data_IF_436017315811
#
_entry.id   IF_436017315811
#
_cell.length_a   1.000
_cell.length_b   1.000
_cell.length_c   1.000
_cell.angle_alpha   90.00
_cell.angle_beta   90.00
_cell.angle_gamma   90.00
#
_symmetry.space_group_name_H-M   'P 1'
#
loop_
_entity.id
_entity.type
_entity.pdbx_description
1 polymer ?
#
# COMPACT_ATOMS: atom_id res chain seq x y z
N UNK A 1 -21.00 2.76 10.37
CA UNK A 1 -19.87 2.89 9.99
C UNK A 1 -20.15 4.50 9.25
N UNK A 2 -20.21 6.03 9.95
CA UNK A 2 -19.77 7.23 9.15
C UNK A 2 -18.71 7.76 8.84
N UNK A 3 -18.61 7.94 7.58
CA UNK A 3 -16.94 8.59 6.72
C UNK A 3 -16.81 9.99 6.86
N UNK A 4 -15.83 10.29 7.09
CA UNK A 4 -15.85 12.43 6.80
C UNK A 4 -14.72 12.37 5.95
N UNK A 5 -14.69 13.30 5.45
CA UNK A 5 -12.98 14.04 4.66
C UNK A 5 -12.14 14.43 5.55
N UNK A 6 -10.68 14.21 5.59
CA UNK A 6 -9.73 15.26 6.10
C UNK A 6 -9.85 16.57 5.80
N UNK A 7 -10.39 17.35 5.10
CA UNK A 7 -10.38 18.53 4.60
C UNK A 7 -11.86 19.38 5.01
N UNK A 8 -13.00 18.68 5.98
CA UNK A 8 -14.24 19.18 5.99
C UNK A 8 -15.85 18.65 5.55
N UNK A 9 -15.69 18.40 4.40
CA UNK A 9 -16.66 17.64 3.59
C UNK A 9 -17.84 16.82 4.85
N UNK A 10 -18.54 17.03 5.05
CA UNK A 10 -19.50 16.64 6.12
C UNK A 10 -20.68 15.40 5.46
N UNK A 11 -20.74 15.66 4.25
CA UNK A 11 -21.57 14.31 3.73
C UNK A 11 -21.17 13.10 4.15
N UNK A 12 -21.73 12.87 5.24
CA UNK A 12 -21.37 11.33 5.49
C UNK A 12 -22.22 10.45 4.37
N UNK A 13 -20.98 9.51 3.94
CA UNK A 13 -21.39 8.28 3.23
C UNK A 13 -20.85 6.81 3.49
N UNK A 14 -21.50 6.22 2.94
CA UNK A 14 -21.06 4.76 3.87
C UNK A 14 -20.12 3.74 3.00
N UNK A 15 -19.90 2.78 3.34
CA UNK A 15 -18.18 2.32 3.12
C UNK A 15 -18.57 2.16 1.38
N UNK A 16 -19.48 1.49 0.84
CA UNK A 16 -19.12 1.36 -0.57
C UNK A 16 -19.17 2.15 -1.20
N UNK A 17 -19.74 3.54 -1.13
CA UNK A 17 -19.84 4.74 -1.77
C UNK A 17 -17.91 5.63 -1.86
N UNK A 18 -17.63 5.30 -0.35
CA UNK A 18 -16.22 5.61 -0.56
C UNK A 18 -14.94 4.99 -0.90
N UNK A 19 -15.78 3.79 -1.15
CA UNK A 19 -14.74 2.47 -2.13
C UNK A 19 -14.61 3.13 -3.37
N UNK A 20 -15.78 3.35 -3.87
CA UNK A 20 -15.99 3.73 -5.58
C UNK A 20 -15.18 4.97 -5.76
N UNK A 21 -15.63 5.94 -4.62
CA UNK A 21 -14.60 7.40 -4.75
C UNK A 21 -13.47 7.78 -4.59
N UNK A 22 -13.22 7.00 -3.64
CA UNK A 22 -11.17 6.76 -4.20
C UNK A 22 -10.78 8.40 -2.88
N UNK A 23 -11.11 9.60 -3.63
CA UNK A 23 -10.98 10.69 -2.87
C UNK A 23 -11.87 11.43 -3.08
N UNK A 24 -11.83 12.51 -1.68
CA UNK A 24 -13.31 13.01 -1.43
C UNK A 24 -13.47 14.56 -2.30
N UNK A 25 -14.47 14.66 -2.11
CA UNK A 25 -14.80 16.31 -3.43
C UNK A 25 -14.29 17.24 -2.83
N UNK A 26 -13.68 17.60 -2.02
CA UNK A 26 -13.04 18.77 -1.56
C UNK A 26 -11.34 18.37 -1.42
N UNK A 27 -11.04 16.97 -2.34
CA UNK A 27 -9.78 16.75 -2.46
C UNK A 27 -9.20 15.87 -1.42
N UNK A 28 -10.24 16.27 0.09
CA UNK A 28 -9.53 15.13 1.16
C UNK A 28 -9.30 13.84 1.21
N UNK A 29 -8.81 13.22 2.19
CA UNK A 29 -8.77 11.70 1.94
C UNK A 29 -10.21 10.69 3.23
N UNK A 30 -10.00 10.30 2.31
CA UNK A 30 -11.84 9.21 3.78
C UNK A 30 -11.48 8.62 5.23
N UNK A 31 -11.54 9.52 5.59
CA UNK A 31 -11.79 7.59 7.02
C UNK A 31 -12.69 7.92 7.77
N UNK A 32 -13.19 6.76 8.67
CA UNK A 32 -14.17 6.29 9.74
C UNK A 32 -14.12 7.71 10.42
N UNK A 33 -14.98 8.30 11.27
CA UNK A 33 -15.63 9.44 11.73
C UNK A 33 -15.23 9.51 13.17
N UNK A 34 -14.78 7.75 13.37
CA UNK A 34 -14.25 7.31 14.97
C UNK A 34 -13.49 6.09 14.70
N UNK A 35 -12.72 5.50 14.96
CA UNK A 35 -12.28 4.30 15.24
C UNK A 35 -12.69 2.93 16.02
N UNK A 36 -12.92 2.33 15.85
CA UNK A 36 -13.99 1.21 16.97
C UNK A 36 -12.82 0.78 18.00
N UNK A 37 -13.19 0.61 19.19
CA UNK A 37 -12.57 0.22 20.52
C UNK A 37 -12.85 -1.55 20.04
N UNK A 38 -11.47 -2.41 20.04
CA UNK A 38 -11.33 -3.49 20.61
C UNK A 38 -11.12 -4.15 22.10
N UNK A 39 -11.99 -4.36 22.87
CA UNK A 39 -11.51 -4.79 23.71
C UNK A 39 -10.57 -5.74 24.19
N UNK A 40 -9.75 -5.80 25.15
CA UNK A 40 -9.09 -7.03 25.77
C UNK A 40 -9.28 -8.43 25.38
N UNK A 41 -10.92 -8.73 25.66
CA UNK A 41 -11.69 -9.76 25.99
C UNK A 41 -11.96 -10.11 24.37
N UNK A 42 -12.01 -9.34 23.55
CA UNK A 42 -12.11 -9.55 21.66
C UNK A 42 -11.15 -9.83 21.60
N UNK A 43 -10.18 -9.55 22.08
CA UNK A 43 -8.96 -9.59 21.36
C UNK A 43 -8.56 -11.29 21.09
N UNK A 44 -8.18 -11.94 22.83
CA UNK A 44 -8.40 -12.86 23.53
C UNK A 44 -9.05 -13.96 22.56
N UNK A 45 -10.67 -13.90 22.05
CA UNK A 45 -11.41 -14.36 20.94
C UNK A 45 -10.62 -14.65 19.92
N UNK A 46 -10.50 -13.64 19.38
CA UNK A 46 -9.71 -13.36 18.10
C UNK A 46 -8.00 -14.06 17.47
N UNK A 47 -7.34 -14.49 18.88
CA UNK A 47 -6.19 -15.28 19.29
C UNK A 47 -6.42 -16.32 17.67
N UNK A 48 -6.92 -16.70 17.93
CA UNK A 48 -7.18 -18.23 17.50
C UNK A 48 -8.13 -18.28 16.17
N UNK A 49 -8.66 -17.39 15.32
CA UNK A 49 -9.08 -16.92 14.50
C UNK A 49 -8.36 -17.31 13.05
N UNK A 50 -8.96 -17.95 11.77
CA UNK A 50 -7.77 -17.83 10.88
C UNK A 50 -7.87 -15.88 10.02
N UNK A 51 -6.80 -16.35 9.11
CA UNK A 51 -7.11 -14.81 8.36
C UNK A 51 -8.24 -14.32 8.19
N UNK A 52 -8.80 -14.87 7.47
CA UNK A 52 -10.15 -14.85 6.72
C UNK A 52 -11.20 -14.56 7.64
N UNK A 53 -11.41 -14.66 8.96
CA UNK A 53 -12.09 -15.10 10.16
C UNK A 53 -11.93 -13.71 10.43
N UNK A 54 -10.83 -13.90 10.89
CA UNK A 54 -9.85 -11.95 11.87
C UNK A 54 -10.37 -10.95 10.73
N UNK A 55 -10.04 -11.27 9.47
CA UNK A 55 -10.21 -10.30 8.17
C UNK A 55 -12.15 -9.14 8.82
N UNK A 56 -13.31 -10.74 8.41
CA UNK A 56 -14.29 -10.61 8.86
C UNK A 56 -14.57 -9.72 10.15
N UNK A 57 -13.72 -10.19 10.68
CA UNK A 57 -13.92 -9.64 12.54
C UNK A 57 -13.87 -8.18 12.73
N UNK A 58 -12.43 -7.70 12.20
CA UNK A 58 -11.99 -6.35 11.69
C UNK A 58 -12.79 -5.76 11.11
N UNK A 59 -12.64 -5.89 9.47
CA UNK A 59 -13.43 -5.22 8.79
C UNK A 59 -14.94 -5.12 8.67
N UNK A 60 -15.40 -5.71 9.37
CA UNK A 60 -17.16 -5.34 9.74
C UNK A 60 -17.67 -4.28 10.45
N UNK A 61 -16.42 -3.66 11.20
CA UNK A 61 -16.63 -2.94 12.27
C UNK A 61 -16.56 -1.44 11.10
N UNK A 62 -15.91 -1.56 10.47
CA UNK A 62 -16.14 -0.31 9.14
C UNK A 62 -16.89 -0.53 7.98
N UNK A 63 -17.15 -1.79 7.78
CA UNK A 63 -18.00 -2.08 6.42
C UNK A 63 -19.45 -2.60 7.03
N UNK A 64 -20.23 -1.53 7.42
CA UNK A 64 -21.28 -1.77 7.69
C UNK A 64 -21.93 -1.78 6.81
N UNK A 65 -21.92 -1.52 6.18
CA UNK A 65 -23.58 -1.08 4.53
C UNK A 65 -23.49 -2.48 3.58
N UNK A 66 -22.64 -3.61 3.38
CA UNK A 66 -22.22 -4.71 3.42
C UNK A 66 -23.06 -5.80 3.84
N UNK A 67 -24.16 -6.25 4.02
CA UNK A 67 -24.88 -7.50 4.53
C UNK A 67 -23.48 -8.88 4.98
N UNK A 68 -23.98 -8.99 6.41
CA UNK A 68 -21.90 -9.55 6.70
C UNK A 68 -22.04 -11.40 6.18
N UNK A 69 -22.74 -12.14 5.14
CA UNK A 69 -22.61 -13.18 4.64
C UNK A 69 -21.92 -12.75 3.15
N UNK A 70 -22.28 -11.68 3.07
CA UNK A 70 -21.70 -11.09 1.43
C UNK A 70 -20.17 -10.63 1.88
N UNK A 71 -19.90 -9.89 3.24
CA UNK A 71 -18.47 -9.99 3.09
C UNK A 71 -17.76 -10.89 3.77
N UNK A 72 -18.21 -11.95 4.17
CA UNK A 72 -17.52 -13.42 4.49
C UNK A 72 -17.57 -13.90 3.17
N UNK A 73 -18.57 -14.09 2.30
CA UNK A 73 -17.95 -14.21 1.18
C UNK A 73 -16.79 -13.83 0.43
N UNK A 74 -16.76 -12.69 0.39
CA UNK A 74 -15.34 -11.74 -0.58
C UNK A 74 -14.50 -12.04 0.51
N UNK A 75 -14.42 -12.30 1.66
CA UNK A 75 -13.00 -12.20 2.29
C UNK A 75 -12.48 -13.40 2.11
N UNK A 76 -13.27 -14.72 1.91
CA UNK A 76 -12.86 -15.95 2.21
C UNK A 76 -12.58 -16.30 0.39
N UNK A 77 -13.03 -15.52 -0.09
CA UNK A 77 -12.66 -15.38 -1.80
C UNK A 77 -11.41 -14.87 -2.00
N UNK A 78 -10.82 -13.73 -1.33
CA UNK A 78 -10.09 -12.92 -1.24
C UNK A 78 -8.38 -13.46 -0.75
N UNK A 79 -9.29 -14.12 0.57
CA UNK A 79 -7.75 -14.61 1.15
C UNK A 79 -7.90 -16.03 1.52
N UNK A 80 -7.20 -16.60 0.15
CA UNK A 80 -6.75 -17.61 0.34
C UNK A 80 -5.36 -18.73 0.13
N UNK A 81 -5.18 -19.84 0.63
CA UNK A 81 -3.63 -20.49 0.54
C UNK A 81 -3.12 -20.28 -1.24
N UNK A 82 -4.28 -20.40 -2.33
CA UNK A 82 -3.90 -20.54 -3.59
C UNK A 82 -3.19 -19.37 -3.79
N UNK A 83 -4.32 -18.06 -3.35
CA UNK A 83 -3.53 -16.64 -3.21
C UNK A 83 -2.16 -16.29 -3.37
N UNK A 84 -2.28 -16.33 -1.59
CA UNK A 84 -1.41 -16.40 -1.11
C UNK A 84 -0.04 -17.42 -0.22
N UNK A 85 0.22 -18.33 -1.16
CA UNK A 85 0.90 -19.44 -0.96
C UNK A 85 0.38 -20.23 0.10
N UNK A 86 0.01 -20.09 1.61
CA UNK A 86 0.16 -20.40 3.07
C UNK A 86 -1.33 -19.84 3.33
N UNK A 87 -1.52 -21.21 3.92
CA UNK A 87 -2.91 -20.94 4.93
C UNK A 87 -3.14 -19.82 5.83
N UNK A 88 -1.92 -19.67 6.73
CA UNK A 88 -1.24 -18.64 7.82
C UNK A 88 -1.46 -17.23 7.01
N UNK A 89 -1.56 -17.20 5.56
CA UNK A 89 -1.53 -15.64 4.31
C UNK A 89 -0.29 -14.96 4.77
N UNK A 90 -0.11 -14.29 6.14
CA UNK A 90 1.05 -13.71 6.48
C UNK A 90 1.65 -14.56 7.61
N UNK A 91 2.54 -15.18 7.09
CA UNK A 91 3.05 -16.26 8.34
C UNK A 91 4.11 -15.14 8.63
N UNK A 92 4.37 -15.29 10.36
CA UNK A 92 5.65 -14.86 10.78
C UNK A 92 6.72 -15.29 10.82
N UNK A 93 8.05 -15.00 10.64
CA UNK A 93 9.33 -15.58 11.00
C UNK A 93 10.00 -15.13 11.67
N UNK A 94 11.49 -16.07 12.21
CA UNK A 94 12.15 -14.81 13.26
C UNK A 94 13.70 -15.49 12.78
N UNK A 95 14.46 -14.10 12.52
CA UNK A 95 15.91 -14.01 12.07
C UNK A 95 16.82 -14.33 13.55
N UNK A 96 18.26 -14.95 13.42
CA UNK A 96 18.90 -15.42 13.85
C UNK A 96 18.97 -14.14 15.48
N UNK A 97 19.12 -13.37 15.55
CA UNK A 97 18.64 -11.42 15.89
C UNK A 97 17.76 -11.66 16.37
N UNK A 98 16.57 -12.09 16.38
CA UNK A 98 15.40 -11.75 17.22
C UNK A 98 14.22 -10.76 16.55
N UNK A 99 14.77 -10.38 15.42
CA UNK A 99 14.08 -9.32 14.63
C UNK A 99 12.95 -10.49 13.72
N UNK A 100 11.72 -10.06 14.41
CA UNK A 100 10.49 -11.12 13.54
C UNK A 100 9.89 -10.65 12.18
N UNK A 101 9.95 -10.72 10.90
CA UNK A 101 9.22 -10.89 9.59
C UNK A 101 8.22 -11.06 9.36
N UNK A 102 7.50 -10.16 9.27
CA UNK A 102 5.50 -10.40 9.02
C UNK A 102 6.04 -11.17 7.30
N UNK A 103 5.56 -11.49 6.63
CA UNK A 103 5.60 -11.98 5.04
C UNK A 103 3.99 -11.48 4.76
N UNK A 104 3.91 -9.75 3.92
CA UNK A 104 2.62 -9.84 3.34
C UNK A 104 3.23 -9.80 1.99
N UNK A 105 4.26 -10.59 1.53
CA UNK A 105 4.89 -10.59 -0.17
C UNK A 105 4.15 -11.66 -0.91
N UNK A 106 3.35 -12.21 -0.30
CA UNK A 106 3.52 -14.11 -0.75
C UNK A 106 2.13 -13.80 -1.88
N UNK A 107 1.56 -12.96 -2.17
CA UNK A 107 -0.03 -12.64 -3.07
C UNK A 107 1.16 -12.98 -4.42
N UNK A 108 -0.07 -12.98 -5.67
CA UNK A 108 0.24 -13.01 -7.12
C UNK A 108 1.27 -12.15 -7.91
N UNK A 109 1.25 -10.76 -7.16
CA UNK A 109 2.46 -10.06 -7.76
C UNK A 109 3.58 -9.90 -7.01
N UNK A 110 3.63 -10.95 -5.39
CA UNK A 110 4.89 -10.61 -4.59
C UNK A 110 5.21 -9.39 -4.08
N UNK A 111 4.18 -8.19 -3.52
CA UNK A 111 4.62 -7.07 -3.28
C UNK A 111 3.31 -7.02 -2.22
N UNK A 112 3.27 -6.38 -0.86
CA UNK A 112 2.32 -6.46 -0.17
C UNK A 112 1.17 -5.69 -0.46
N UNK A 113 1.01 -4.87 -1.73
CA UNK A 113 0.18 -4.22 -2.41
C UNK A 113 -1.17 -5.15 -2.76
N UNK A 114 -0.62 -6.57 -2.57
CA UNK A 114 -1.65 -7.54 -2.71
C UNK A 114 -2.72 -8.21 -2.30
N UNK A 115 -2.73 -7.45 -0.97
CA UNK A 115 -3.00 -7.95 0.45
C UNK A 115 -4.39 -7.12 0.46
N UNK A 116 -4.64 -5.73 -0.02
CA UNK A 116 -5.43 -5.01 -0.27
C UNK A 116 -5.71 -4.83 -1.53
N UNK A 117 -5.29 -5.21 -2.43
CA UNK A 117 -6.11 -4.59 -3.87
C UNK A 117 -6.38 -6.08 -4.17
N UNK A 118 -6.13 -6.99 -3.72
CA UNK A 118 -6.99 -8.43 -3.96
C UNK A 118 -8.27 -8.41 -3.42
N UNK A 119 -8.39 -7.58 -2.29
CA UNK A 119 -10.02 -7.15 -1.17
C UNK A 119 -10.35 -6.22 -1.80
N UNK A 120 -9.77 -4.81 -2.66
CA UNK A 120 -10.18 -4.29 -3.78
C UNK A 120 -11.05 -4.62 -4.43
N UNK A 121 -10.38 -5.57 -5.41
CA UNK A 121 -11.54 -5.80 -6.79
C UNK A 121 -12.25 -6.44 -6.42
N UNK A 122 -12.26 -7.73 -5.54
CA UNK A 122 -13.54 -8.87 -5.11
C UNK A 122 -14.70 -7.73 -4.40
N UNK A 123 -13.98 -6.99 -3.59
CA UNK A 123 -15.32 -5.52 -3.26
C UNK A 123 -15.98 -4.72 -4.43
N UNK A 124 -14.92 -4.36 -5.46
CA UNK A 124 -15.76 -3.23 -6.38
C UNK A 124 -16.20 -4.39 -7.74
N UNK A 125 -16.64 -5.84 -7.69
CA UNK A 125 -17.31 -6.64 -8.28
C UNK A 125 -18.62 -6.32 -7.92
N UNK A 126 -17.99 -6.67 -6.30
CA UNK A 126 -19.78 -6.93 -5.48
C UNK A 126 -20.30 -5.54 -5.50
N UNK A 127 -20.08 -4.12 -5.63
CA UNK A 127 -20.82 -3.10 -5.15
C UNK A 127 -21.09 -2.76 -6.64
N UNK A 128 -20.18 -2.93 -7.30
CA UNK A 128 -20.70 -2.30 -9.10
C UNK A 128 -21.71 -3.47 -9.20
N UNK A 129 -21.84 -4.64 -9.46
CA UNK A 129 -23.06 -5.57 -9.70
C UNK A 129 -24.32 -4.60 -8.59
N UNK A 130 -24.22 -4.62 -7.47
CA UNK A 130 -25.41 -4.43 -6.92
C UNK A 130 -26.15 -3.15 -7.05
N UNK A 131 -24.89 -1.85 -7.70
CA UNK A 131 -25.33 -0.88 -8.09
C UNK A 131 -26.00 -0.55 -9.51
N UNK A 132 -25.67 -1.92 -10.56
CA UNK A 132 -25.74 -1.84 -11.65
C UNK A 132 -24.85 -0.56 -12.72
N UNK A 133 -23.52 -0.60 -12.14
CA UNK A 133 -22.79 0.21 -12.47
C UNK A 133 -21.54 -0.07 -13.37
N UNK A 134 -20.55 0.60 -14.40
CA UNK A 134 -19.64 0.41 -14.70
C UNK A 134 -18.45 1.62 -14.29
N UNK A 135 -16.90 0.78 -13.82
CA UNK A 135 -15.89 1.60 -13.51
C UNK A 135 -14.98 1.29 -13.99
N UNK A 136 -13.87 2.37 -14.83
CA UNK A 136 -12.92 2.08 -16.06
C UNK A 136 -12.19 2.81 -15.34
N UNK A 137 -10.82 1.99 -15.15
CA UNK A 137 -9.44 2.48 -14.10
C UNK A 137 -8.93 2.97 -14.65
N UNK A 138 -8.15 4.31 -14.53
CA UNK A 138 -7.21 5.17 -15.25
C UNK A 138 -6.13 4.91 -13.93
N UNK A 139 -4.54 4.15 -14.27
CA UNK A 139 -3.39 4.12 -13.82
C UNK A 139 -2.74 5.10 -14.26
N UNK A 140 -1.03 4.95 -13.56
CA UNK A 140 0.06 5.10 -14.02
C UNK A 140 0.56 4.67 -13.09
N UNK A 141 1.93 3.28 -13.62
CA UNK A 141 2.43 2.63 -12.37
C UNK A 141 3.99 2.95 -13.07
N UNK A 142 5.09 1.97 -11.86
CA UNK A 142 6.60 1.99 -12.16
C UNK A 142 6.74 0.86 -12.35
N UNK A 143 5.30 0.00 -12.15
CA UNK A 143 5.57 -1.86 -12.05
C UNK A 143 4.89 -1.88 -11.10
N UNK A 144 4.62 -2.11 -9.70
CA UNK A 144 4.29 -2.63 -8.57
C UNK A 144 2.59 -2.47 -8.62
N UNK A 145 2.32 -0.88 -8.31
CA UNK A 145 0.88 -0.54 -8.21
C UNK A 145 0.45 -1.13 -9.61
N UNK A 146 0.58 -1.22 -10.33
CA UNK A 146 0.21 -1.81 -11.82
C UNK A 146 -0.09 -2.75 -11.89
N UNK A 147 1.14 -3.90 -11.84
CA UNK A 147 0.69 -5.36 -11.59
C UNK A 147 -0.17 -5.86 -10.33
N UNK A 148 0.05 -5.20 -9.26
CA UNK A 148 -1.28 -5.68 -8.06
C UNK A 148 -2.44 -4.97 -8.90
N UNK A 149 -2.87 -3.91 -8.89
CA UNK A 149 -4.53 -3.54 -9.51
C UNK A 149 -4.48 -4.38 -10.66
N UNK A 150 -3.72 -4.73 -11.32
CA UNK A 150 -4.34 -5.61 -13.06
C UNK A 150 -4.32 -7.24 -12.56
N UNK A 151 -3.78 -7.63 -11.57
CA UNK A 151 -3.98 -8.76 -10.90
C UNK A 151 -5.39 -9.13 -10.24
N UNK A 152 -5.56 -8.18 -9.33
CA UNK A 152 -6.70 -7.95 -8.59
C UNK A 152 -8.17 -7.40 -9.89
N UNK A 153 -7.76 -7.33 -10.61
CA UNK A 153 -9.06 -6.67 -11.47
C UNK A 153 -9.42 -7.50 -12.63
N UNK A 154 -7.90 -8.22 -12.90
CA UNK A 154 -8.61 -8.87 -14.01
C UNK A 154 -9.95 -9.81 -14.03
N UNK A 155 -10.42 -9.83 -15.43
CA UNK A 155 -11.83 -10.97 -15.44
C UNK A 155 -12.70 -10.46 -14.46
N UNK A 156 -13.00 -9.31 -13.74
CA UNK A 156 -13.56 -8.75 -12.98
C UNK A 156 -14.90 -8.33 -13.72
N UNK A 157 -16.00 -8.31 -13.91
CA UNK A 157 -17.03 -7.76 -14.26
C UNK A 157 -17.62 -6.16 -14.01
N UNK A 158 -17.81 -5.99 -14.85
CA UNK A 158 -17.98 -4.14 -14.64
C UNK A 158 -16.85 -3.26 -14.43
N UNK A 159 -15.38 -3.83 -14.31
CA UNK A 159 -14.19 -3.14 -14.61
C UNK A 159 -13.41 -3.38 -15.86
N UNK A 160 -12.69 -2.20 -16.40
CA UNK A 160 -11.77 -2.24 -17.27
C UNK A 160 -10.74 -1.59 -16.61
N UNK A 161 -9.51 -1.90 -16.99
CA UNK A 161 -8.22 -1.83 -16.41
C UNK A 161 -7.47 -0.72 -17.56
N UNK A 162 -7.01 0.20 -17.58
CA UNK A 162 -6.27 1.26 -18.65
C UNK A 162 -4.77 1.84 -17.70
N UNK A 163 -4.01 0.86 -17.36
CA UNK A 163 -2.91 1.16 -16.95
C UNK A 163 -1.52 1.81 -18.13
N UNK A 164 -1.14 3.27 -17.38
CA UNK A 164 -0.04 3.57 -18.20
C UNK A 164 1.25 3.31 -17.32
N UNK A 165 2.38 3.02 -18.41
CA UNK A 165 3.82 2.41 -18.15
C UNK A 165 4.84 3.42 -18.93
N UNK A 166 5.97 3.96 -18.60
CA UNK A 166 7.22 4.29 -18.84
C UNK A 166 7.52 3.32 -20.14
N UNK A 167 7.24 3.52 -21.44
CA UNK A 167 8.38 2.61 -22.70
C UNK A 167 9.46 1.92 -22.80
N UNK A 168 9.63 0.98 -22.14
CA UNK A 168 10.95 0.51 -21.85
C UNK A 168 11.94 0.90 -20.26
N UNK A 169 10.84 1.22 -18.85
CA UNK A 169 11.57 1.96 -18.31
C UNK A 169 11.14 0.42 -17.14
N UNK A 170 10.43 0.26 -17.38
CA UNK A 170 10.37 -1.09 -16.09
C UNK A 170 11.46 -2.21 -16.72
N UNK A 171 11.60 -2.87 -15.37
CA UNK A 171 12.34 -4.35 -15.37
C UNK A 171 11.84 -5.55 -16.33
N UNK A 172 12.07 -6.47 -16.97
CA UNK A 172 11.78 -7.51 -17.47
C UNK A 172 10.56 -8.19 -17.07
N UNK A 173 11.13 -8.49 -15.78
CA UNK A 173 10.35 -9.25 -14.84
C UNK A 173 8.46 -8.03 -14.62
N UNK A 174 8.74 -6.81 -14.50
CA UNK A 174 7.68 -6.41 -14.14
C UNK A 174 6.48 -5.95 -15.43
N UNK A 175 7.53 -5.86 -16.32
CA UNK A 175 6.84 -5.85 -17.95
C UNK A 175 6.03 -7.22 -18.33
N UNK A 176 6.96 -8.23 -17.89
CA UNK A 176 5.98 -9.50 -18.20
C UNK A 176 4.82 -9.78 -17.10
N UNK A 177 4.85 -9.16 -15.98
CA UNK A 177 3.84 -9.57 -14.89
C UNK A 177 2.41 -8.42 -15.26
N UNK A 178 3.14 -7.34 -16.28
CA UNK A 178 1.46 -6.73 -16.49
C UNK A 178 1.03 -6.80 -18.14
N UNK A 179 2.04 -7.21 -18.86
CA UNK A 179 2.07 -7.32 -20.56
C UNK A 179 1.80 -8.57 -20.68
N UNK A 180 2.29 -10.20 -19.78
CA UNK A 180 1.33 -10.93 -19.81
C UNK A 180 0.07 -11.49 -19.62
N UNK A 181 -0.92 -10.41 -19.55
CA UNK A 181 -1.97 -10.58 -19.21
C UNK A 181 -3.09 -10.44 -20.44
N UNK A 182 -3.72 -11.39 -20.42
CA UNK A 182 -4.21 -11.79 -21.60
C UNK A 182 -6.39 -11.68 -21.57
N UNK A 183 -6.22 -11.28 -20.08
CA UNK A 183 -7.41 -11.05 -19.97
C UNK A 183 -8.47 -9.55 -20.50
N UNK A 184 -9.70 -9.89 -21.18
CA UNK A 184 -10.22 -8.24 -22.07
C UNK A 184 -10.03 -7.26 -21.58
N UNK A 185 -10.74 -7.19 -20.03
CA UNK A 185 -10.60 -5.80 -19.19
C UNK A 185 -9.46 -5.27 -19.20
N UNK A 186 -8.27 -6.19 -19.26
CA UNK A 186 -6.88 -5.41 -18.56
C UNK A 186 -6.33 -4.89 -20.38
N UNK A 187 -5.85 -3.62 -20.40
CA UNK A 187 -5.29 -2.61 -21.11
C UNK A 187 -4.02 -2.03 -20.58
N UNK A 188 -3.35 -2.51 -21.23
CA UNK A 188 -1.78 -2.26 -20.77
C UNK A 188 -1.47 -0.81 -22.00
N UNK A 189 -0.71 0.57 -21.70
CA UNK A 189 -0.13 1.22 -22.74
C UNK A 189 0.49 1.47 -22.32
N UNK A 190 2.17 1.68 -23.14
CA UNK A 190 3.33 2.25 -22.96
C UNK A 190 3.35 3.36 -23.32
N UNK A 191 3.86 4.60 -22.71
CA UNK A 191 3.82 5.59 -22.90
C UNK A 191 5.30 5.93 -23.32
N UNK A 192 5.27 6.82 -24.75
CA UNK A 192 6.89 7.52 -24.95
C UNK A 192 7.30 8.69 -23.98
N UNK A 193 7.82 8.08 -22.87
CA UNK A 193 8.17 9.24 -21.74
C UNK A 193 8.58 8.69 -20.81
N UNK A 194 8.38 9.56 -19.73
CA UNK A 194 8.80 9.12 -17.99
C UNK A 194 8.02 8.40 -17.31
N UNK A 195 8.00 8.08 -16.02
CA UNK A 195 6.76 8.05 -15.23
C UNK A 195 6.04 9.03 -14.54
N UNK A 196 6.52 10.51 -14.90
CA UNK A 196 5.91 11.53 -14.32
C UNK A 196 4.63 12.01 -15.46
N UNK A 197 5.76 11.63 -16.83
CA UNK A 197 4.36 11.69 -17.92
C UNK A 197 3.00 11.15 -17.90
N UNK A 198 3.48 9.56 -17.56
CA UNK A 198 2.25 8.89 -17.14
C UNK A 198 1.18 9.32 -16.41
N UNK A 199 1.92 9.88 -15.03
CA UNK A 199 0.99 10.45 -14.24
C UNK A 199 0.28 12.24 -14.21
N UNK A 200 0.79 12.68 -15.78
CA UNK A 200 0.74 14.04 -16.12
C UNK A 200 -0.75 13.68 -17.36
N UNK A 201 -0.74 12.17 -17.77
CA UNK A 201 -2.08 12.37 -18.65
C UNK A 201 -2.65 11.83 -17.80
N UNK A 202 -3.13 10.61 -17.39
CA UNK A 202 -4.06 10.54 -15.76
C UNK A 202 -4.62 11.54 -15.53
N UNK A 203 -3.79 12.64 -14.72
CA UNK A 203 -4.10 13.89 -14.37
C UNK A 203 -4.90 14.85 -15.36
N UNK A 204 -4.96 14.82 -16.41
CA UNK A 204 -5.08 15.89 -17.66
C UNK A 204 -6.89 14.99 -18.21
N UNK A 205 -6.98 13.46 -18.23
CA UNK A 205 -7.71 12.41 -18.28
C UNK A 205 -8.89 13.03 -16.79
N UNK A 206 -8.52 12.80 -16.00
CA UNK A 206 -9.50 12.95 -15.07
C UNK A 206 -9.84 14.16 -14.60
N UNK A 207 -9.07 15.55 -15.36
CA UNK A 207 -9.57 16.89 -15.17
C UNK A 207 -10.32 17.22 -16.43
N UNK A 208 -10.92 16.12 -17.30
CA UNK A 208 -11.30 16.46 -18.22
C UNK A 208 -13.04 15.96 -17.69
N UNK A 209 -13.73 16.75 -16.98
CA UNK A 209 -14.97 16.27 -16.41
C UNK A 209 -15.95 15.73 -17.30
N UNK A 210 -16.40 16.02 -18.43
CA UNK A 210 -17.32 15.29 -19.63
C UNK A 210 -16.81 13.91 -19.94
N UNK A 211 -15.35 13.99 -19.98
CA UNK A 211 -14.75 12.55 -20.90
C UNK A 211 -14.74 11.58 -19.39
N UNK A 212 -14.37 11.98 -17.94
CA UNK A 212 -14.40 11.45 -17.08
C UNK A 212 -15.43 11.05 -16.51
N UNK A 213 -16.96 11.61 -16.60
CA UNK A 213 -18.34 10.92 -16.52
C UNK A 213 -18.54 10.19 -17.62
N UNK A 214 -18.93 10.73 -18.94
CA UNK A 214 -19.01 10.01 -19.85
C UNK A 214 -18.68 8.42 -20.18
N UNK A 215 -17.47 8.42 -19.51
CA UNK A 215 -16.72 6.80 -19.26
C UNK A 215 -16.38 6.26 -18.09
N UNK A 216 -16.86 6.75 -17.10
CA UNK A 216 -16.78 6.43 -15.84
C UNK A 216 -15.56 6.61 -15.16
N UNK A 217 -14.76 6.84 -15.63
CA UNK A 217 -13.23 6.90 -15.36
C UNK A 217 -12.87 6.77 -13.53
N UNK A 218 -12.01 6.14 -12.82
CA UNK A 218 -12.09 5.83 -11.48
C UNK A 218 -10.51 5.74 -11.55
N UNK A 219 -10.12 5.36 -10.43
CA UNK A 219 -8.68 5.04 -9.73
C UNK A 219 -7.95 3.96 -9.04
N UNK A 220 -7.33 3.43 -9.00
CA UNK A 220 -6.81 2.93 -7.60
C UNK A 220 -5.87 3.39 -7.04
N UNK A 221 -6.09 4.21 -6.29
CA UNK A 221 -4.12 4.89 -5.98
C UNK A 221 -4.10 4.35 -4.21
N UNK A 222 -3.55 4.55 -3.77
CA UNK A 222 -3.17 4.44 -2.23
C UNK A 222 -4.06 5.03 -1.02
N UNK A 223 -4.46 6.14 -1.79
CA UNK A 223 -5.15 6.64 -0.57
C UNK A 223 -6.74 5.77 -0.80
N UNK A 224 -7.30 5.29 -1.24
CA UNK A 224 -8.43 4.59 -1.07
C UNK A 224 -8.18 3.99 0.03
N UNK A 225 -9.78 4.43 1.09
CA UNK A 225 -9.75 3.30 2.26
C UNK A 225 -9.93 2.31 2.41
N UNK A 226 -10.94 1.39 1.21
CA UNK A 226 -11.16 0.20 1.31
C UNK A 226 -9.23 -0.34 1.42
N UNK A 227 -8.59 0.22 0.48
CA UNK A 227 -6.68 -0.68 0.30
C UNK A 227 -6.66 -0.13 1.80
N UNK A 228 -6.87 1.01 2.90
CA UNK A 228 -6.47 1.40 4.58
C UNK A 228 -6.83 0.16 4.78
N UNK A 229 -7.97 -0.23 5.37
CA UNK A 229 -9.13 -0.83 6.29
C UNK A 229 -8.72 -2.40 5.94
N UNK A 230 -8.29 -2.90 4.69
CA UNK A 230 -7.81 -4.79 4.72
C UNK A 230 -6.37 -4.53 4.86
N UNK A 231 -5.02 -3.34 5.22
CA UNK A 231 -3.90 -3.12 5.87
C UNK A 231 -3.95 -3.70 6.98
N UNK A 232 -5.27 -3.07 7.89
CA UNK A 232 -5.42 -2.73 9.25
C UNK A 232 -5.28 -4.53 10.01
N UNK A 233 -5.86 -5.66 8.84
CA UNK A 233 -5.84 -6.24 9.53
C UNK A 233 -4.51 -7.23 9.34
N UNK A 234 -3.42 -7.08 8.81
CA UNK A 234 -2.33 -8.00 9.46
C UNK A 234 -1.95 -7.20 10.32
N UNK A 235 -2.14 -6.43 11.00
CA UNK A 235 -1.43 -5.76 12.13
C UNK A 235 -1.95 -6.76 13.33
N UNK A 236 -3.29 -6.96 13.14
CA UNK A 236 -3.51 -7.80 14.06
C UNK A 236 -3.51 -9.35 13.98
N UNK A 237 -3.14 -9.69 12.83
CA UNK A 237 -2.77 -10.92 12.51
C UNK A 237 -0.90 -11.61 13.10
N UNK A 238 -0.06 -10.13 12.43
CA UNK A 238 1.36 -9.92 13.03
C UNK A 238 1.35 -9.77 14.67
N UNK A 239 0.49 -9.36 15.44
CA UNK A 239 0.57 -8.95 16.80
C UNK A 239 0.59 -10.45 17.65
N UNK A 240 -0.56 -11.35 17.00
CA UNK A 240 -1.43 -12.35 17.45
C UNK A 240 -0.35 -13.70 16.97
N UNK A 241 0.19 -13.20 16.20
CA UNK A 241 1.51 -14.78 15.94
C UNK A 241 2.70 -14.31 16.35
N UNK A 242 3.03 -13.24 17.16
CA UNK A 242 4.75 -12.74 17.59
C UNK A 242 4.18 -12.45 19.12
N UNK A 243 3.48 -12.95 19.91
CA UNK A 243 3.05 -12.80 21.34
C UNK A 243 1.95 -14.09 21.86
N UNK A 244 2.10 -14.43 22.98
CA UNK A 244 1.61 -15.83 23.94
C UNK A 244 0.18 -14.77 24.17
N UNK A 245 0.44 -13.76 24.72
CA UNK A 245 -1.17 -13.02 25.16
C UNK A 245 -0.81 -11.88 24.76
N UNK A 246 -2.28 -10.80 25.14
CA UNK A 246 -2.45 -10.13 25.62
C UNK A 246 -1.96 -8.80 26.26
N UNK A 247 -1.32 -9.17 27.22
CA UNK A 247 -0.13 -8.62 28.17
C UNK A 247 0.78 -8.35 27.67
N UNK A 248 1.63 -8.98 26.29
CA UNK A 248 2.57 -8.27 25.77
C UNK A 248 2.41 -7.43 24.60
N UNK A 249 3.30 -6.31 24.05
CA UNK A 249 3.08 -5.52 23.67
C UNK A 249 4.36 -5.90 22.46
N UNK A 250 4.13 -5.36 20.89
CA UNK A 250 4.93 -5.01 20.04
C UNK A 250 5.42 -4.07 19.13
N UNK A 251 6.23 -3.88 18.88
CA UNK A 251 6.50 -2.92 17.89
C UNK A 251 6.67 -3.63 16.35
N UNK A 252 6.42 -2.48 15.28
CA UNK A 252 6.28 -2.85 14.35
C UNK A 252 6.96 -1.92 13.25
N UNK A 253 7.95 -2.22 12.93
CA UNK A 253 8.47 -1.40 11.55
C UNK A 253 7.98 -1.74 10.15
N UNK A 254 7.88 -0.66 9.73
CA UNK A 254 7.17 -0.69 8.45
C UNK A 254 8.37 0.19 7.36
N UNK A 255 8.63 -0.67 6.37
CA UNK A 255 9.85 0.46 4.93
C UNK A 255 7.85 1.01 4.50
N UNK A 256 8.58 2.34 4.44
CA UNK A 256 7.13 3.46 4.71
C UNK A 256 7.62 4.32 2.89
N UNK A 257 6.79 4.44 1.86
CA UNK A 257 6.51 5.59 0.64
C UNK A 257 5.61 6.63 1.29
N UNK A 258 4.26 5.75 0.44
CA UNK A 258 3.02 6.65 0.94
C UNK A 258 2.16 6.70 2.16
N UNK A 259 3.21 6.23 3.33
CA UNK A 259 2.77 6.48 4.86
C UNK A 259 1.27 5.05 4.62
N UNK A 260 1.13 4.46 3.73
CA UNK A 260 -0.77 4.09 3.59
C UNK A 260 -0.19 2.67 4.36
N UNK A 261 0.66 1.64 4.36
CA UNK A 261 1.11 0.68 5.32
C UNK A 261 1.10 1.27 6.91
N UNK A 262 1.67 1.84 7.25
CA UNK A 262 2.11 2.53 8.92
C UNK A 262 0.80 3.13 9.08
N UNK A 263 0.03 3.86 8.38
CA UNK A 263 -1.07 4.53 8.82
C UNK A 263 -1.99 3.65 9.08
N UNK A 264 -2.24 2.38 8.41
CA UNK A 264 -3.16 1.07 8.73
C UNK A 264 -2.62 0.93 10.42
N UNK A 265 -1.15 0.77 10.79
CA UNK A 265 -0.68 0.09 12.15
C UNK A 265 -1.00 0.98 13.13
N UNK A 266 -1.26 2.37 12.84
CA UNK A 266 -1.99 3.46 13.42
C UNK A 266 -3.14 3.17 14.05
N UNK A 267 -3.71 3.59 12.60
CA UNK A 267 -5.44 2.62 13.14
C UNK A 267 -5.54 1.39 14.29
N UNK A 268 -5.18 0.99 13.83
CA UNK A 268 -4.60 -0.85 14.74
C UNK A 268 -4.97 -0.36 16.16
N UNK A 269 -3.61 0.59 16.42
CA UNK A 269 -3.05 1.21 17.52
C UNK A 269 -4.12 1.70 18.14
N UNK A 270 -4.43 2.48 17.40
CA UNK A 270 -6.08 3.37 18.02
C UNK A 270 -7.45 2.76 18.10
N UNK A 271 -7.38 1.46 17.63
CA UNK A 271 -8.32 0.45 17.74
C UNK A 271 -8.09 -0.54 19.74
N UNK A 272 -6.98 -0.19 20.01
CA UNK A 272 -6.49 -0.75 20.97
C UNK A 272 -5.72 -2.30 21.00
N UNK A 273 -5.17 -2.38 19.98
CA UNK A 273 -4.08 -2.73 19.63
C UNK A 273 -2.94 -2.94 20.24
N UNK A 274 -2.59 -3.30 21.28
CA UNK A 274 -1.45 -3.27 21.84
C UNK A 274 0.22 -3.49 21.31
N UNK A 275 0.12 -1.83 20.58
CA UNK A 275 1.43 -1.68 19.45
C UNK A 275 2.32 -0.93 20.39
N UNK A 276 3.45 -1.16 20.46
CA UNK A 276 4.16 -0.09 21.77
C UNK A 276 5.05 0.56 20.67
N UNK A 277 5.21 0.34 19.68
CA UNK A 277 6.24 1.47 18.86
C UNK A 277 5.69 1.33 17.31
N UNK A 278 5.69 2.35 16.33
CA UNK A 278 5.42 2.30 14.99
C UNK A 278 6.97 2.56 14.10
N UNK A 279 7.53 1.89 13.65
CA UNK A 279 8.77 2.09 13.38
C UNK A 279 9.12 2.60 11.55
N UNK A 280 9.03 3.77 11.51
CA UNK A 280 8.61 4.29 10.43
C UNK A 280 10.42 4.23 9.36
N UNK A 281 10.77 3.49 8.81
CA UNK A 281 11.75 2.97 8.30
C UNK A 281 11.84 3.67 6.95
N UNK A 282 12.58 4.55 6.25
CA UNK A 282 12.66 5.02 4.99
C UNK A 282 13.91 5.17 4.19
N UNK A 283 14.00 5.34 2.98
CA UNK A 283 15.14 5.13 1.93
C UNK A 283 15.98 6.40 2.24
N UNK A 284 16.82 6.96 1.16
CA UNK A 284 17.56 8.12 0.77
C UNK A 284 15.91 9.28 0.73
N UNK A 285 15.64 8.75 0.74
CA UNK A 285 14.03 9.64 0.18
C UNK A 285 13.56 9.77 1.84
N UNK A 286 14.03 10.54 2.63
CA UNK A 286 14.11 10.31 4.14
C UNK A 286 12.82 11.92 4.88
N UNK A 287 11.97 11.81 3.74
CA UNK A 287 10.75 13.48 4.27
C UNK A 287 10.40 13.05 5.54
N UNK A 288 9.74 11.64 5.78
CA UNK A 288 9.14 11.08 6.78
C UNK A 288 10.12 10.98 8.44
N UNK A 289 10.90 10.51 7.98
CA UNK A 289 12.31 10.20 9.17
C UNK A 289 12.20 11.66 9.41
N UNK A 290 12.69 12.52 8.74
CA UNK A 290 13.09 14.00 9.05
C UNK A 290 11.50 14.51 10.03
N UNK A 291 10.49 14.32 9.61
CA UNK A 291 9.64 14.76 10.15
C UNK A 291 9.44 14.20 11.64
N UNK A 292 9.24 12.70 11.76
CA UNK A 292 9.36 12.16 13.08
C UNK A 292 10.35 12.58 13.97
N UNK A 293 11.16 12.85 13.54
CA UNK A 293 12.61 13.68 14.57
C UNK A 293 12.88 15.01 14.88
N UNK A 294 11.88 15.68 13.80
CA UNK A 294 12.48 17.21 14.12
C UNK A 294 11.08 18.06 13.91
N UNK A 295 9.69 17.16 13.66
CA UNK A 295 8.60 17.81 13.34
C UNK A 295 8.20 18.76 11.93
N UNK A 296 9.04 19.00 10.99
CA UNK A 296 9.49 19.72 9.78
C UNK A 296 8.59 18.76 8.37
N UNK A 297 7.94 18.69 7.60
CA UNK A 297 7.27 17.99 6.95
C UNK A 297 7.75 18.77 5.41
N UNK A 298 9.16 18.42 4.75
CA UNK A 298 9.13 19.07 3.56
C UNK A 298 9.57 18.33 2.37
N UNK A 299 8.40 18.13 2.02
CA UNK A 299 8.26 17.39 0.44
C UNK A 299 9.46 17.68 -0.72
N UNK A 300 9.81 17.05 -1.02
CA UNK A 300 10.68 17.76 -2.18
C UNK A 300 9.87 17.50 -3.55
N UNK A 301 10.40 18.04 -4.75
CA UNK A 301 10.06 17.88 -5.68
C UNK A 301 10.24 16.72 -6.59
N UNK A 302 9.84 16.31 -7.51
CA UNK A 302 10.63 15.16 -8.58
C UNK A 302 12.09 15.38 -8.86
N UNK A 303 12.71 16.43 -9.38
CA UNK A 303 14.30 16.59 -9.88
C UNK A 303 15.17 16.44 -8.23
N UNK A 304 14.25 16.50 -6.97
CA UNK A 304 15.49 16.05 -6.03
C UNK A 304 14.35 15.25 -4.73
N UNK A 305 13.75 13.91 -5.88
CA UNK A 305 13.43 12.58 -5.12
C UNK A 305 14.56 11.77 -5.52
N UNK A 306 15.27 10.97 -5.04
CA UNK A 306 16.17 10.16 -5.46
C UNK A 306 15.62 9.17 -5.89
N UNK A 307 16.57 8.30 -7.11
CA UNK A 307 15.93 6.73 -7.95
C UNK A 307 17.05 6.00 -6.94
N UNK A 308 16.58 4.94 -6.16
CA UNK A 308 17.37 4.44 -5.11
C UNK A 308 16.67 2.65 -5.69
N UNK A 309 17.56 1.83 -4.67
CA UNK A 309 17.65 0.45 -5.01
C UNK A 309 16.05 -0.12 -4.18
N UNK A 310 15.71 0.49 -3.71
CA UNK A 310 14.14 0.21 -2.91
C UNK A 310 13.10 1.48 -3.33
N UNK A 311 12.90 1.12 -4.95
CA UNK A 311 12.00 2.16 -5.63
C UNK A 311 10.25 2.41 -5.29
N UNK A 312 9.85 1.49 -4.36
CA UNK A 312 8.70 1.74 -4.09
C UNK A 312 8.51 2.52 -2.89
N UNK A 313 9.59 2.97 -2.06
CA UNK A 313 9.66 3.92 -1.19
C UNK A 313 10.25 5.43 -1.99
N UNK A 314 10.82 5.50 -3.39
CA UNK A 314 11.04 7.04 -3.89
C UNK A 314 9.99 8.00 -3.84
N UNK A 315 9.50 8.11 -3.04
CA UNK A 315 8.35 8.77 -2.52
C UNK A 315 9.00 10.19 -1.50
N UNK A 316 8.48 11.37 -2.03
CA UNK A 316 8.73 12.65 -1.35
C UNK A 316 7.18 13.02 -0.42
N UNK A 317 6.15 13.53 -1.43
CA UNK A 317 5.14 13.64 -0.83
C UNK A 317 4.20 12.42 -0.69
N UNK A 318 4.37 11.61 0.82
CA UNK A 318 3.52 10.89 1.49
C UNK A 318 2.21 10.69 0.99
N UNK A 319 1.31 10.54 0.51
CA UNK A 319 -0.13 10.91 0.28
C UNK A 319 -0.66 10.29 1.40
N UNK A 320 -0.90 9.15 2.15
CA UNK A 320 -1.18 8.83 3.20
C UNK A 320 -1.23 9.40 4.44
N UNK A 321 -0.23 10.82 4.34
CA UNK A 321 0.60 11.27 6.09
C UNK A 321 -0.78 11.92 6.33
N UNK A 322 -1.55 12.79 5.21
CA UNK A 322 -2.75 13.75 5.82
C UNK A 322 -3.32 13.19 6.75
N UNK A 323 -3.64 11.59 7.17
CA UNK A 323 -4.50 11.17 7.79
C UNK A 323 -4.23 11.12 9.42
N UNK A 324 -3.06 10.61 9.34
CA UNK A 324 -2.15 10.74 10.65
C UNK A 324 -1.93 12.18 11.31
N UNK A 325 -1.73 13.72 10.40
CA UNK A 325 -1.31 14.48 10.65
C UNK A 325 -3.00 15.07 10.83
N UNK A 326 -4.63 14.85 10.42
CA UNK A 326 -5.09 14.99 10.45
C UNK A 326 -5.94 14.32 11.97
N UNK A 327 -5.61 13.08 12.65
CA UNK A 327 -5.36 13.03 13.94
C UNK A 327 -4.35 13.21 14.96
N UNK A 328 -3.40 13.64 14.74
CA UNK A 328 -2.56 14.82 15.29
C UNK A 328 -3.04 16.41 15.97
N UNK A 329 -4.05 16.69 14.68
CA UNK A 329 -4.22 18.39 15.01
C UNK A 329 -5.88 17.94 15.37
N UNK A 330 -6.02 16.79 16.20
CA UNK A 330 -7.03 16.54 16.90
C UNK A 330 -8.56 16.83 15.28
N UNK A 331 -8.54 16.23 14.77
CA UNK A 331 -9.26 15.99 13.94
C UNK A 331 -9.93 17.51 12.92
N UNK A 332 -9.03 18.98 13.22
CA UNK A 332 -9.38 19.70 12.93
C UNK A 332 -9.50 20.08 11.57
N UNK A 333 -10.37 20.41 10.68
CA UNK A 333 -10.06 19.91 8.72
C UNK A 333 -9.88 21.66 8.60
N UNK A 334 -9.77 22.70 9.48
CA UNK A 334 -9.11 24.08 8.87
C UNK A 334 -7.63 23.96 8.93
N UNK A 335 -7.12 23.38 10.29
CA UNK A 335 -5.47 22.86 10.39
C UNK A 335 -4.69 22.12 9.23
N UNK A 336 -6.11 21.32 8.18
CA UNK A 336 -5.62 20.28 7.69
C UNK A 336 -5.44 21.13 6.16
N UNK A 337 -6.21 21.78 6.14
CA UNK A 337 -6.45 22.74 4.87
C UNK A 337 -5.49 23.70 4.69
N UNK A 338 -5.07 24.10 6.02
CA UNK A 338 -4.19 25.30 6.03
C UNK A 338 -2.59 24.50 6.38
N UNK A 339 -2.37 23.78 6.86
CA UNK A 339 -0.46 22.67 6.38
C UNK A 339 -0.53 22.29 4.97
N UNK A 340 -1.84 21.84 4.37
CA UNK A 340 -1.66 21.39 2.83
C UNK A 340 -1.76 22.26 1.44
N UNK A 341 -2.32 23.63 1.99
CA UNK A 341 -2.09 24.54 1.14
C UNK A 341 -0.55 24.93 0.93
N UNK A 342 -0.01 25.10 2.35
CA UNK A 342 1.67 25.16 2.87
C UNK A 342 2.73 24.24 2.09
N UNK A 343 2.16 22.78 2.07
CA UNK A 343 2.95 21.81 0.68
C UNK A 343 2.14 22.14 -0.35
N UNK A 344 1.01 22.32 -1.04
CA UNK A 344 1.26 22.61 -1.79
C UNK A 344 1.70 24.10 -2.76
N UNK A 345 2.08 24.68 -2.05
CA UNK A 345 2.61 25.97 -2.26
C UNK A 345 4.04 25.47 -2.32
N UNK A 346 4.76 24.29 -1.58
CA UNK A 346 5.84 23.74 -1.88
C UNK A 346 7.03 24.40 -1.02
N UNK A 347 6.08 24.95 0.45
CA UNK A 347 7.15 25.35 1.62
C UNK A 347 6.98 23.96 2.74
N UNK A 348 6.04 23.41 2.42
CA UNK A 348 5.95 21.85 3.47
C UNK A 348 5.67 23.00 5.00
N UNK A 349 5.39 22.16 5.94
CA UNK A 349 5.14 22.66 7.70
C UNK A 349 6.06 22.28 8.35
N UNK A 350 5.71 22.98 9.44
CA UNK A 350 6.58 22.68 11.09
C UNK A 350 5.50 22.47 12.14
N UNK A 351 5.74 21.14 12.93
CA UNK A 351 4.46 20.68 13.77
C UNK A 351 5.76 20.15 15.30
N UNK A 352 6.66 20.87 15.27
CA UNK A 352 7.66 20.66 16.19
C UNK A 352 7.28 20.82 17.36
N UNK A 353 6.03 21.32 17.91
CA UNK A 353 5.41 21.34 19.24
C UNK A 353 4.43 20.21 19.56
N UNK A 354 4.13 19.31 18.24
CA UNK A 354 3.45 18.39 18.71
C UNK A 354 4.11 16.85 18.88
N UNK A 355 5.71 16.91 18.62
CA UNK A 355 6.48 16.09 19.06
C UNK A 355 6.37 14.63 20.22
N UNK A 356 6.27 15.46 21.33
CA UNK A 356 5.43 14.65 22.19
C UNK A 356 4.62 14.00 21.87
N UNK A 357 3.64 14.66 21.76
CA UNK A 357 2.04 13.54 20.83
C UNK A 357 2.61 12.39 19.91
N UNK A 358 3.55 13.03 19.11
CA UNK A 358 3.81 12.05 17.94
C UNK A 358 4.48 10.79 18.61
N UNK A 359 5.54 10.50 19.44
CA UNK A 359 6.51 9.39 20.53
C UNK A 359 5.43 9.24 21.50
N UNK A 360 4.90 9.93 22.10
CA UNK A 360 4.29 9.71 23.12
C UNK A 360 2.76 8.64 23.29
N UNK A 361 1.98 9.64 22.71
CA UNK A 361 0.60 9.50 22.21
C UNK A 361 0.34 8.58 21.14
N UNK A 362 1.36 8.51 20.11
CA UNK A 362 0.97 7.57 19.09
C UNK A 362 2.28 6.69 18.78
N UNK A 363 3.16 6.81 19.79
CA UNK A 363 4.49 5.99 19.42
C UNK A 363 5.28 5.81 18.35
N UNK A 364 4.95 6.57 17.81
CA UNK A 364 6.10 7.12 16.51
C UNK A 364 7.59 7.14 16.40
N UNK A 365 8.32 6.63 15.74
CA UNK A 365 9.75 6.64 15.85
C UNK A 365 10.02 6.39 14.34
N UNK A 366 11.32 6.72 14.19
CA UNK A 366 11.79 6.53 12.70
C UNK A 366 13.63 6.34 12.24
N UNK A 367 13.88 5.91 10.91
CA UNK A 367 15.25 5.66 10.96
C UNK A 367 15.16 5.66 9.49
N UNK A 368 16.24 5.98 9.01
CA UNK A 368 16.55 6.21 7.48
C UNK A 368 18.03 4.83 7.27
N UNK A 369 17.64 4.42 5.80
CA UNK A 369 18.93 3.57 5.18
C UNK A 369 18.90 3.91 3.80
N UNK A 370 20.23 3.55 3.41
CA UNK A 370 21.18 3.98 2.17
C UNK A 370 21.43 2.51 1.29
N UNK A 371 21.81 2.55 0.14
CA UNK A 371 21.93 1.75 -0.79
C UNK A 371 23.17 0.84 -0.13
N UNK A 372 24.03 1.48 0.33
CA UNK A 372 25.07 0.77 1.24
C UNK A 372 24.58 0.13 2.37
N UNK A 373 23.84 0.35 3.11
CA UNK A 373 23.07 -0.08 4.22
C UNK A 373 22.11 -1.39 3.61
N UNK A 374 21.62 -1.27 2.71
CA UNK A 374 20.69 -2.00 2.39
C UNK A 374 21.70 -3.22 1.64
N UNK A 375 23.04 -3.00 1.03
CA UNK A 375 23.68 -4.52 0.39
C UNK A 375 23.97 -4.96 1.71
N UNK A 376 24.24 -4.24 2.67
CA UNK A 376 25.10 -4.77 4.03
C UNK A 376 24.08 -5.90 4.69
N UNK A 377 22.95 -4.68 4.86
CA UNK A 377 21.80 -5.65 5.62
C UNK A 377 21.28 -7.33 4.98
N UNK A 378 21.03 -7.33 3.47
CA UNK A 378 20.74 -8.39 2.64
C UNK A 378 21.74 -9.55 2.65
N UNK A 379 23.57 -9.14 2.62
CA UNK A 379 24.27 -9.95 3.06
C UNK A 379 24.43 -10.36 4.35
N UNK A 380 24.34 -9.78 5.58
CA UNK A 380 24.13 -10.22 6.53
C UNK A 380 23.24 -10.96 7.11
N UNK A 381 22.04 -11.22 6.42
CA UNK A 381 20.89 -12.15 6.52
C UNK A 381 20.94 -13.54 5.78
N UNK A 382 21.35 -12.89 4.19
CA UNK A 382 21.96 -14.20 3.97
C UNK A 382 23.15 -15.20 4.34
N UNK A 383 24.00 -14.54 4.87
CA UNK A 383 25.31 -15.06 5.34
C UNK A 383 24.56 -15.57 6.70
N UNK A 384 23.63 -14.99 7.32
CA UNK A 384 23.36 -15.55 8.89
C UNK A 384 21.90 -16.25 9.37
N UNK A 385 21.50 -16.06 8.35
CA UNK A 385 20.08 -16.91 8.43
C UNK A 385 19.64 -17.95 7.05
N UNK A 386 20.61 -18.14 5.96
CA UNK A 386 19.98 -18.21 4.76
C UNK A 386 19.19 -17.55 3.71
N UNK A 387 18.76 -16.15 4.35
CA UNK A 387 17.55 -16.21 3.33
C UNK A 387 18.04 -15.12 2.83
N UNK A 388 17.04 -14.69 1.83
CA UNK A 388 16.94 -13.70 0.76
C UNK A 388 16.07 -12.70 1.11
N UNK A 389 16.14 -11.54 1.73
CA UNK A 389 15.31 -10.33 1.68
C UNK A 389 15.14 -9.57 0.51
N UNK A 390 14.15 -8.84 0.00
CA UNK A 390 13.93 -7.99 -0.75
C UNK A 390 14.56 -6.29 -0.08
N UNK A 391 15.17 -5.67 -1.03
CA UNK A 391 15.69 -4.32 -0.73
C UNK A 391 14.83 -3.25 0.61
N UNK A 392 13.58 -3.44 -0.04
CA UNK A 392 12.47 -2.60 0.78
C UNK A 392 12.47 -3.30 2.36
N UNK A 393 12.35 -4.33 2.35
CA UNK A 393 12.47 -4.61 3.63
C UNK A 393 14.02 -4.89 4.29
N UNK A 394 14.79 -4.79 3.89
CA UNK A 394 15.92 -4.76 4.19
C UNK A 394 16.33 -3.16 5.04
N UNK A 395 15.99 -2.25 4.10
CA UNK A 395 15.48 -0.96 4.61
C UNK A 395 15.09 -0.98 6.23
N UNK A 396 13.71 -1.54 6.15
CA UNK A 396 13.18 -2.36 7.72
C UNK A 396 14.15 -2.89 8.49
N UNK A 397 14.56 -4.05 8.24
CA UNK A 397 15.43 -4.94 8.98
C UNK A 397 16.24 -3.79 10.11
N UNK A 398 17.49 -2.91 8.57
CA UNK A 398 18.16 -2.12 9.10
C UNK A 398 17.94 -1.20 10.48
N UNK A 399 16.66 -0.49 10.05
CA UNK A 399 15.94 0.55 10.89
C UNK A 399 15.90 -0.26 12.13
N UNK A 400 15.35 -1.33 12.22
CA UNK A 400 14.86 -2.17 12.98
C UNK A 400 15.85 -2.58 13.67
N UNK A 401 16.84 -3.54 13.88
CA UNK A 401 17.89 -3.23 14.75
C UNK A 401 19.05 -2.09 15.10
N UNK A 402 18.92 -0.96 14.47
CA UNK A 402 19.16 0.48 15.08
C UNK A 402 18.09 0.78 16.05
N UNK A 403 17.18 1.17 15.97
CA UNK A 403 16.26 1.43 16.85
C UNK A 403 15.39 0.52 18.07
N UNK A 404 15.79 -0.87 18.02
CA UNK A 404 15.02 -1.58 19.09
C UNK A 404 15.73 -1.53 20.09
N UNK A 405 15.20 -1.62 21.02
CA UNK A 405 15.21 -1.15 22.42
C UNK A 405 15.63 -2.88 23.04
N UNK A 406 16.56 -2.87 24.24
CA UNK A 406 16.67 -4.53 25.24
C UNK A 406 14.99 -4.76 25.41
N UNK A 407 15.15 -6.15 25.33
CA UNK A 407 13.54 -6.66 25.26
C UNK A 407 12.40 -6.22 24.82
N UNK A 408 12.81 -5.81 23.61
CA UNK A 408 11.82 -4.75 22.81
C UNK A 408 11.11 -6.58 21.32
N UNK A 409 10.11 -6.96 21.17
CA UNK A 409 9.76 -7.79 19.96
C UNK A 409 9.66 -6.52 18.89
N UNK A 410 10.11 -6.89 17.84
CA UNK A 410 10.38 -6.03 16.30
C UNK A 410 9.90 -7.00 15.61
N UNK A 411 8.31 -7.14 14.82
CA UNK A 411 8.15 -7.35 14.01
C UNK A 411 8.31 -6.30 12.64
N UNK A 412 9.20 -6.67 11.56
CA UNK A 412 9.26 -6.09 10.13
C UNK A 412 8.60 -6.57 9.50
N UNK A 413 7.87 -6.00 8.57
CA UNK A 413 6.70 -5.97 7.66
C UNK A 413 7.76 -6.54 6.40
N UNK A 414 7.19 -7.17 5.44
CA UNK A 414 8.03 -7.97 4.21
C UNK A 414 7.05 -7.19 3.37
N UNK A 415 7.73 -6.42 2.27
CA UNK A 415 6.96 -5.23 1.42
C UNK A 415 6.92 -6.05 0.13
N UNK A 416 8.00 -7.05 -0.27
CA UNK A 416 8.39 -7.37 -1.18
C UNK A 416 9.04 -8.61 -1.11
N UNK A 417 8.96 -9.56 -2.66
CA UNK A 417 10.16 -10.39 -2.73
C UNK A 417 11.87 -10.24 -3.10
N UNK A 418 12.57 -10.81 -3.04
CA UNK A 418 14.17 -10.74 -3.86
C UNK A 418 13.80 -11.00 -5.34
N UNK A 419 12.65 -11.96 -5.43
CA UNK A 419 12.60 -11.90 -7.16
C UNK A 419 12.33 -11.08 -7.78
N UNK A 420 12.06 -10.04 -7.08
CA UNK A 420 11.39 -8.92 -8.36
C UNK A 420 12.86 -8.18 -8.04
N UNK A 421 14.09 -7.76 -7.54
CA UNK A 421 14.47 -6.99 -7.18
C UNK A 421 16.19 -7.75 -7.43
N UNK A 422 16.62 -9.20 -8.48
CA UNK A 422 17.64 -9.36 -8.76
C UNK A 422 19.01 -8.99 -8.58
N UNK A 423 18.80 -7.90 -9.55
CA UNK A 423 19.98 -6.79 -9.53
C UNK A 423 20.50 -6.45 -8.49
N UNK A 424 19.98 -5.38 -7.54
CA UNK A 424 20.14 -5.63 -6.43
C UNK A 424 20.85 -7.03 -5.10
N UNK A 425 19.95 -8.11 -5.24
CA UNK A 425 20.34 -9.04 -4.72
C UNK A 425 21.69 -9.32 -4.93
N UNK A 426 22.22 -9.77 -6.26
CA UNK A 426 23.56 -9.92 -6.45
C UNK A 426 24.01 -8.88 -6.41
N UNK A 427 24.56 -7.72 -6.63
CA UNK A 427 24.90 -6.82 -5.72
C UNK A 427 25.27 -7.32 -4.48
N UNK A 428 24.76 -6.97 -3.45
CA UNK A 428 24.65 -7.23 -2.29
C UNK A 428 25.68 -8.95 -2.10
N UNK A 429 24.94 -9.98 -2.32
CA UNK A 429 25.41 -11.27 -2.49
C UNK A 429 26.18 -12.21 -3.40
N UNK A 430 26.10 -11.99 -4.43
CA UNK A 430 26.37 -12.25 -5.77
C UNK A 430 25.92 -13.07 -6.65
N UNK A 431 26.73 -13.88 -7.56
CA UNK A 431 25.60 -15.09 -8.48
C UNK A 431 24.69 -16.29 -7.28
N UNK A 432 23.72 -15.68 -6.74
CA UNK A 432 23.21 -16.79 -6.07
C UNK A 432 21.38 -17.18 -6.79
N UNK A 433 21.12 -18.17 -6.54
CA UNK A 433 19.43 -18.47 -7.28
C UNK A 433 18.74 -18.12 -6.22
N UNK A 434 17.72 -16.94 -6.93
CA UNK A 434 16.99 -16.49 -6.35
C UNK A 434 15.35 -17.14 -6.14
N UNK A 435 15.00 -17.37 -5.48
CA UNK A 435 13.39 -18.31 -5.17
C UNK A 435 12.37 -17.84 -5.92
N UNK A 436 11.92 -18.26 -7.16
CA UNK A 436 10.37 -17.72 -7.69
C UNK A 436 9.29 -18.75 -7.40
N UNK A 437 8.45 -18.31 -7.18
CA UNK A 437 7.00 -18.95 -7.34
C UNK A 437 6.95 -19.83 -7.87
N UNK A 438 5.93 -21.01 -8.92
CA UNK A 438 6.38 -21.60 -9.75
C UNK A 438 5.49 -21.05 -11.18
N UNK A 439 4.06 -20.49 -10.18
CA UNK A 439 3.53 -20.16 -11.02
C UNK A 439 4.18 -18.42 -12.08
N UNK A 440 5.01 -18.15 -11.60
CA UNK A 440 6.21 -16.88 -11.85
C UNK A 440 7.17 -17.67 -12.64
N UNK A 441 7.31 -18.46 -13.24
CA UNK A 441 8.40 -19.29 -13.75
C UNK A 441 8.72 -18.97 -15.12
N UNK A 442 9.20 -18.57 -15.61
CA UNK A 442 8.98 -18.35 -17.49
C UNK A 442 8.26 -17.20 -17.73
N UNK A 443 7.55 -17.00 -16.86
CA UNK A 443 6.74 -15.14 -17.35
C UNK A 443 7.30 -14.59 -18.58
N UNK A 444 8.51 -14.46 -18.41
CA UNK A 444 8.94 -12.94 -19.89
C UNK A 444 9.12 -13.89 -20.99
N UNK A 445 9.04 -14.96 -20.79
CA UNK A 445 8.81 -15.87 -22.25
C UNK A 445 7.31 -15.75 -22.45
N UNK A 446 6.31 -15.48 -22.20
CA UNK A 446 4.77 -15.26 -22.45
C UNK A 446 4.47 -14.14 -23.32
N UNK A 447 3.65 -14.79 -24.16
CA UNK A 447 2.89 -13.10 -25.18
C UNK A 447 2.99 -12.36 -24.56
N UNK A 448 3.36 -10.99 -25.09
CA UNK A 448 2.88 -9.62 -24.50
C UNK A 448 2.05 -8.54 -25.11
N UNK A 449 1.26 -8.36 -24.48
CA UNK A 449 0.04 -7.36 -25.33
C UNK A 449 0.02 -6.06 -24.41
N UNK A 450 0.37 -5.06 -25.34
CA UNK A 450 0.67 -3.80 -24.88
C UNK A 450 0.79 -2.39 -26.12
N UNK A 451 -0.17 -1.79 -25.81
CA UNK A 451 0.11 -0.30 -27.16
C UNK A 451 1.15 0.52 -26.42
N UNK A 452 1.42 0.74 -27.56
CA UNK A 452 2.72 2.09 -27.76
C UNK A 452 2.22 3.39 -28.00
N UNK A 453 2.45 4.52 -27.56
CA UNK A 453 1.77 5.51 -27.45
C UNK A 453 2.60 6.68 -27.14
N UNK A 454 2.65 7.72 -28.24
CA UNK A 454 3.32 9.15 -27.64
C UNK A 454 2.30 9.56 -26.37
N UNK A 455 3.52 10.81 -25.79
CA UNK A 455 3.30 11.07 -24.60
C UNK A 455 1.99 12.36 -24.69
N UNK A 456 1.07 12.21 -25.15
CA UNK A 456 -0.01 12.84 -25.00
C UNK A 456 -1.79 12.02 -24.54
N UNK A 457 -2.28 12.98 -23.99
CA UNK A 457 -3.77 12.76 -23.16
C UNK A 457 -4.44 12.05 -24.70
N UNK A 458 -4.65 13.08 -25.25
CA UNK A 458 -5.54 12.24 -26.87
C UNK A 458 -5.08 10.96 -27.33
N UNK A 459 -4.29 10.49 -27.23
CA UNK A 459 -3.79 9.04 -27.65
C UNK A 459 -4.41 8.14 -26.72
N UNK A 460 -4.27 8.35 -25.60
CA UNK A 460 -4.44 7.69 -24.29
C UNK A 460 -6.58 7.51 -24.47
N UNK A 461 -6.83 9.05 -24.57
CA UNK A 461 -8.51 8.92 -24.58
C UNK A 461 -8.85 8.21 -25.80
N UNK A 462 -8.54 8.09 -27.08
CA UNK A 462 -8.92 7.18 -27.88
C UNK A 462 -8.59 5.72 -27.96
N UNK A 463 -7.82 5.17 -26.84
CA UNK A 463 -7.49 3.62 -26.69
C UNK A 463 -8.92 3.39 -26.00
N UNK A 464 -9.16 4.26 -25.05
CA UNK A 464 -10.34 4.55 -24.10
C UNK A 464 -11.72 4.26 -25.09
N UNK A 465 -11.73 5.18 -25.80
CA UNK A 465 -13.28 5.56 -26.80
C UNK A 465 -13.24 4.09 -27.40
N UNK A 466 -12.11 3.52 -28.32
CA UNK A 466 -12.36 2.29 -29.20
C UNK A 466 -12.40 0.95 -28.31
N UNK A 467 -12.62 1.04 -26.64
CA UNK A 467 -12.28 0.20 -26.12
C UNK A 467 -14.24 -0.43 -25.82
N UNK A 468 -14.49 1.23 -25.35
CA UNK A 468 -15.29 1.19 -24.85
C UNK A 468 -16.96 1.76 -25.11
N UNK A 469 -16.84 2.17 -26.58
CA UNK A 469 -17.88 2.55 -27.53
C UNK A 469 -17.88 1.38 -28.40
N UNK A 470 -17.59 0.25 -28.36
CA UNK A 470 -18.14 -0.83 -29.26
C UNK A 470 -19.26 -1.62 -29.15
#
# INVERSE_FOLDING_TARGET
MKYISTRGETAHKPFSEVLLMGLAPDGGLMLPEHYPQVSRETLDKWRGLSYPELAFEVMSLFVTDIPADDLRDILNRTYTEAAFGSKEITPVRTLSDGIKIQALSNGPTLAFKDMAMQFLGNAFEYVLNKKGRELNILGATSGDTGSAAEYALRGKKGVNVFMLSPDGKMSAFQRAQMYSLQDENIHNIAVKGMFDDCQDIVKAVQNDAAFKEKYHIGTVNSINWGRIVAQVVYYFAGYFKSTQSNDEQVSFCVPSGNFGNVCAGHIAKQMGLPIRRLIVATNENDVLDEFFKTGAYRPRNSEHTYVTSSPSMDISKASNFERFVFDLMDRDPQEINTLWAEVAAGKGFDLQFALDKVGGKYGFTSGKSTHADRLATIKQVYEQDKELIDPHTADGVKVAREVREEGETVVCLETALAAKFDATIHEAVGDVAIPRPAALEGLEKLPQRVRVVPNNAAAVKEIIRETLDK
#
